data_IF_794486166322
#
_entry.id   IF_794486166322
#
_cell.length_a   1.000
_cell.length_b   1.000
_cell.length_c   1.000
_cell.angle_alpha   90.00
_cell.angle_beta   90.00
_cell.angle_gamma   90.00
#
_symmetry.space_group_name_H-M   'P 1'
#
loop_
_entity.id
_entity.type
_entity.pdbx_description
1 polymer ?
#
# COMPACT_ATOMS: atom_id res chain seq x y z
N UNK A 1 -84.97 27.24 -5.95
CA UNK A 1 -85.52 28.41 -5.41
C UNK A 1 -84.62 28.38 -3.92
N UNK A 2 -84.66 29.84 -3.76
CA UNK A 2 -84.17 30.81 -2.90
C UNK A 2 -84.92 30.40 -1.71
N UNK A 3 -84.38 30.89 -0.51
CA UNK A 3 -84.07 32.23 0.30
C UNK A 3 -82.55 31.45 1.40
N UNK A 4 -82.08 32.62 1.98
CA UNK A 4 -81.29 33.23 3.56
C UNK A 4 -82.03 33.97 3.51
N UNK A 5 -82.38 34.48 4.78
CA UNK A 5 -81.22 35.00 5.85
C UNK A 5 -82.08 35.31 7.34
N UNK A 6 -81.29 36.10 8.37
CA UNK A 6 -80.18 37.11 8.85
C UNK A 6 -79.94 37.24 9.73
N UNK A 7 -78.88 37.69 9.67
CA UNK A 7 -78.02 38.93 11.16
C UNK A 7 -78.10 38.61 12.07
N UNK A 8 -77.22 38.97 13.21
CA UNK A 8 -77.28 39.97 14.67
C UNK A 8 -78.15 40.08 15.78
N UNK A 9 -77.75 40.33 16.69
CA UNK A 9 -76.12 40.90 17.89
C UNK A 9 -76.15 40.81 18.96
N UNK A 10 -75.74 41.46 19.34
CA UNK A 10 -74.99 42.40 20.75
C UNK A 10 -74.62 42.00 22.18
N UNK A 11 -73.14 41.71 22.28
CA UNK A 11 -72.97 42.48 24.10
C UNK A 11 -73.57 42.78 25.10
N UNK A 12 -73.05 42.42 26.56
CA UNK A 12 -71.91 43.09 26.86
C UNK A 12 -70.94 42.30 28.43
N UNK A 13 -69.82 42.63 28.51
CA UNK A 13 -69.36 43.46 29.84
C UNK A 13 -68.54 42.36 30.94
N UNK A 14 -67.45 42.74 31.18
CA UNK A 14 -66.74 43.29 32.36
C UNK A 14 -65.36 43.44 31.87
N UNK A 15 -64.33 44.57 32.35
CA UNK A 15 -63.56 45.38 32.33
C UNK A 15 -63.24 44.75 33.82
N UNK A 16 -61.24 44.45 34.00
CA UNK A 16 -60.85 45.18 35.03
C UNK A 16 -59.45 45.02 34.55
N UNK A 17 -58.88 46.16 34.14
CA UNK A 17 -57.17 46.27 34.19
C UNK A 17 -56.07 45.91 34.83
N UNK A 18 -55.16 45.84 34.05
CA UNK A 18 -53.59 45.81 34.82
C UNK A 18 -52.92 44.74 35.62
N UNK A 19 -52.14 44.37 34.94
CA UNK A 19 -50.43 44.76 35.28
C UNK A 19 -49.32 43.28 34.71
N UNK A 20 -48.79 44.32 33.87
CA UNK A 20 -47.04 43.58 33.60
C UNK A 20 -46.56 42.89 34.39
N UNK A 21 -46.00 41.32 34.62
CA UNK A 21 -44.33 41.51 35.48
C UNK A 21 -43.16 40.93 34.16
N UNK A 22 -42.54 41.30 34.24
CA UNK A 22 -41.18 40.97 34.11
C UNK A 22 -41.14 39.33 33.35
N UNK A 23 -40.02 39.57 32.67
CA UNK A 23 -39.14 38.32 32.31
C UNK A 23 -37.66 38.07 32.93
N UNK A 24 -38.07 36.35 33.76
CA UNK A 24 -36.69 36.30 34.25
C UNK A 24 -35.61 35.83 33.05
N UNK A 25 -34.18 36.15 33.41
CA UNK A 25 -33.12 35.77 32.89
C UNK A 25 -32.96 34.68 32.23
N UNK A 26 -32.78 34.21 30.68
CA UNK A 26 -32.16 32.83 30.36
C UNK A 26 -31.05 32.79 30.69
N UNK A 27 -30.59 31.52 31.22
CA UNK A 27 -29.53 31.05 31.97
C UNK A 27 -28.99 30.62 30.38
N UNK A 28 -27.80 30.99 30.15
CA UNK A 28 -26.75 30.60 29.22
C UNK A 28 -26.42 29.14 29.43
N UNK A 29 -26.32 28.10 28.15
CA UNK A 29 -26.34 26.61 27.70
C UNK A 29 -25.05 26.38 28.32
N UNK A 30 -23.96 25.27 29.15
CA UNK A 30 -22.79 24.91 29.41
C UNK A 30 -22.34 24.78 27.94
N UNK A 31 -20.56 25.45 28.27
CA UNK A 31 -19.75 25.07 27.11
C UNK A 31 -19.99 23.85 26.82
N UNK A 32 -20.01 23.45 25.44
CA UNK A 32 -19.58 22.29 24.61
C UNK A 32 -18.20 21.95 24.90
N UNK A 33 -17.80 20.87 25.35
CA UNK A 33 -16.88 20.29 25.76
C UNK A 33 -16.10 20.24 24.40
N UNK A 34 -15.40 20.70 23.71
CA UNK A 34 -14.89 20.55 22.13
C UNK A 34 -13.54 19.66 22.33
N UNK A 35 -13.32 19.13 23.61
CA UNK A 35 -12.19 18.19 23.31
C UNK A 35 -12.44 16.90 23.20
N UNK A 36 -13.69 16.38 22.88
CA UNK A 36 -13.88 14.98 22.34
C UNK A 36 -13.84 14.81 20.69
N UNK A 37 -14.22 15.74 20.31
CA UNK A 37 -14.65 15.97 19.20
C UNK A 37 -12.67 15.82 18.54
N UNK A 38 -11.76 16.55 19.19
CA UNK A 38 -10.68 16.49 18.28
C UNK A 38 -10.26 15.34 18.68
N UNK A 39 -10.25 14.25 19.64
CA UNK A 39 -9.69 13.13 19.77
C UNK A 39 -10.39 11.60 19.05
N UNK A 40 -11.84 12.20 18.72
CA UNK A 40 -12.62 11.31 17.74
C UNK A 40 -12.03 11.55 16.24
N UNK A 41 -11.94 12.65 15.68
CA UNK A 41 -11.52 13.55 14.44
C UNK A 41 -9.75 12.46 14.44
N UNK A 42 -9.04 12.50 15.40
CA UNK A 42 -7.99 12.52 15.15
C UNK A 42 -7.50 10.52 15.11
N UNK A 43 -8.34 9.72 15.74
CA UNK A 43 -8.51 8.31 15.84
C UNK A 43 -8.88 7.84 14.82
N UNK A 44 -10.31 8.72 13.91
CA UNK A 44 -10.74 8.72 12.66
C UNK A 44 -9.62 8.46 11.17
N UNK A 45 -8.98 9.58 11.41
CA UNK A 45 -7.29 10.42 10.50
C UNK A 45 -6.79 9.35 10.59
N UNK A 46 -6.10 8.80 11.68
CA UNK A 46 -5.33 7.64 12.01
C UNK A 46 -5.35 6.59 11.37
N UNK A 47 -7.06 6.42 11.34
CA UNK A 47 -7.69 4.81 10.81
C UNK A 47 -7.71 5.10 9.27
N UNK A 48 -8.29 5.93 8.58
CA UNK A 48 -8.60 5.98 7.37
C UNK A 48 -6.64 6.43 6.64
N UNK A 49 -5.83 7.08 7.40
CA UNK A 49 -4.31 6.75 6.88
C UNK A 49 -3.76 5.78 7.05
N UNK A 50 -3.98 4.63 8.00
CA UNK A 50 -3.79 3.02 8.03
C UNK A 50 -4.26 2.24 6.91
N UNK A 51 -5.49 2.44 6.91
CA UNK A 51 -6.17 1.83 5.81
C UNK A 51 -5.62 2.42 4.34
N UNK A 52 -5.02 3.64 4.40
CA UNK A 52 -4.68 4.12 2.73
C UNK A 52 -2.97 3.44 2.54
N UNK A 53 -2.24 3.58 3.54
CA UNK A 53 -1.08 3.03 3.83
C UNK A 53 -0.83 1.07 3.64
N UNK A 54 -2.19 0.20 3.58
CA UNK A 54 -2.45 -0.44 3.00
C UNK A 54 -2.60 -1.02 1.85
N UNK A 55 -3.09 0.23 1.17
CA UNK A 55 -3.68 0.53 -0.28
C UNK A 55 -2.30 0.69 -1.29
N UNK A 56 -0.95 1.04 -0.52
CA UNK A 56 -0.02 1.85 -1.40
C UNK A 56 0.43 0.22 -2.42
N UNK A 57 0.62 0.12 -2.97
CA UNK A 57 0.90 -1.00 -3.96
C UNK A 57 2.34 -1.67 -4.02
N UNK A 58 3.25 -0.32 -3.63
CA UNK A 58 4.97 -0.40 -3.63
C UNK A 58 5.07 -1.01 -1.97
N UNK A 59 4.36 -0.59 -1.22
CA UNK A 59 4.20 -1.22 0.60
C UNK A 59 3.63 -2.32 0.67
N UNK A 60 2.97 -3.40 -0.48
CA UNK A 60 2.47 -4.54 -0.47
C UNK A 60 3.07 -5.37 -1.12
N UNK A 61 4.06 -4.72 -2.09
CA UNK A 61 5.68 -5.44 -2.71
C UNK A 61 6.48 -5.95 -1.63
N UNK A 62 6.84 -5.08 -0.52
CA UNK A 62 7.54 -4.46 -0.03
C UNK A 62 7.61 -5.17 1.24
N UNK A 63 6.20 -5.54 1.62
CA UNK A 63 5.80 -6.07 2.41
C UNK A 63 5.68 -7.80 2.43
N UNK A 64 5.66 -8.41 0.73
CA UNK A 64 5.81 -9.49 0.36
C UNK A 64 7.18 -10.02 0.42
N UNK A 65 8.01 -8.75 -0.47
CA UNK A 65 9.43 -9.60 -0.24
C UNK A 65 10.08 -9.31 1.02
N UNK A 66 9.89 -8.65 2.33
CA UNK A 66 10.39 -8.89 3.64
C UNK A 66 10.00 -10.06 4.09
N UNK A 67 8.93 -10.65 4.01
CA UNK A 67 7.83 -11.96 4.47
C UNK A 67 8.27 -13.26 3.57
N UNK A 68 9.15 -12.85 2.76
CA UNK A 68 9.12 -14.39 1.68
C UNK A 68 10.06 -15.08 2.47
N UNK A 69 11.30 -15.05 2.95
CA UNK A 69 12.33 -15.92 3.94
C UNK A 69 11.49 -16.20 4.93
N UNK A 70 10.19 -16.11 5.34
CA UNK A 70 10.02 -16.97 6.64
C UNK A 70 9.04 -17.69 5.94
N UNK A 71 8.16 -17.42 4.87
CA UNK A 71 7.33 -17.95 3.93
C UNK A 71 8.22 -19.38 3.27
N UNK A 72 9.54 -19.51 3.02
CA UNK A 72 10.42 -20.02 2.44
C UNK A 72 10.49 -20.50 3.90
N UNK A 73 11.35 -20.47 5.07
CA UNK A 73 11.01 -21.58 6.16
C UNK A 73 9.81 -22.51 6.51
N UNK A 74 8.97 -21.98 6.64
CA UNK A 74 7.53 -22.37 6.95
C UNK A 74 8.03 -23.83 6.05
N UNK A 75 7.68 -23.65 4.28
CA UNK A 75 7.74 -24.47 3.51
C UNK A 75 8.98 -25.61 3.80
N UNK A 76 9.79 -25.12 4.39
CA UNK A 76 10.95 -26.23 4.63
C UNK A 76 10.58 -27.46 5.86
N UNK A 77 9.47 -26.59 6.94
CA UNK A 77 8.97 -27.36 8.41
C UNK A 77 7.92 -28.42 7.89
N UNK A 78 7.64 -28.75 6.63
CA UNK A 78 6.70 -29.75 6.08
C UNK A 78 7.23 -31.41 6.75
N UNK A 79 5.86 -31.69 7.25
CA UNK A 79 5.75 -33.21 7.92
C UNK A 79 6.34 -34.31 7.32
N UNK A 80 6.76 -34.77 7.92
CA UNK A 80 7.31 -36.80 7.20
C UNK A 80 7.60 -36.82 5.94
N UNK A 81 8.70 -36.18 5.46
CA UNK A 81 9.88 -36.10 4.75
C UNK A 81 9.12 -36.07 3.36
N UNK A 82 8.14 -35.28 3.43
CA UNK A 82 7.43 -35.09 1.56
C UNK A 82 8.24 -33.81 1.06
N UNK A 83 8.10 -33.66 -0.23
CA UNK A 83 8.36 -32.53 -1.23
C UNK A 83 7.96 -31.42 -0.94
N UNK A 84 8.89 -30.60 -1.18
CA UNK A 84 8.43 -29.19 -1.09
C UNK A 84 9.14 -28.31 -2.17
N UNK A 85 8.20 -27.22 -2.35
CA UNK A 85 8.88 -26.48 -3.51
C UNK A 85 10.23 -25.62 -2.45
N UNK A 86 11.46 -25.90 -2.72
CA UNK A 86 12.75 -25.81 -2.29
C UNK A 86 13.16 -24.08 -3.31
N UNK A 87 13.34 -23.36 -2.71
CA UNK A 87 14.62 -22.31 -3.86
C UNK A 87 15.18 -22.28 -3.57
N UNK A 88 16.44 -22.60 -4.54
CA UNK A 88 17.51 -23.30 -4.63
C UNK A 88 18.51 -22.11 -6.22
N UNK A 89 17.15 -21.68 -7.14
CA UNK A 89 17.39 -20.60 -7.86
C UNK A 89 16.53 -19.37 -8.10
N UNK A 90 16.85 -18.81 -9.16
CA UNK A 90 16.33 -17.45 -9.41
C UNK A 90 14.78 -17.96 -10.15
N UNK A 91 14.10 -19.10 -11.00
CA UNK A 91 13.35 -19.36 -11.01
C UNK A 91 12.11 -19.74 -10.18
N UNK A 92 12.82 -20.85 -9.25
CA UNK A 92 12.07 -21.18 -7.86
C UNK A 92 11.80 -19.71 -7.06
N UNK A 93 12.79 -18.85 -7.31
CA UNK A 93 12.06 -17.35 -6.12
C UNK A 93 11.25 -16.95 -6.56
N UNK A 94 11.25 -16.62 -8.40
CA UNK A 94 10.14 -16.23 -9.07
C UNK A 94 8.82 -16.79 -8.84
N UNK A 95 8.82 -18.34 -9.24
CA UNK A 95 7.35 -18.92 -8.99
C UNK A 95 6.80 -18.76 -7.50
N UNK A 96 7.38 -18.89 -6.43
CA UNK A 96 6.95 -18.54 -4.91
C UNK A 96 6.84 -16.89 -5.03
N UNK A 97 7.65 -15.87 -5.17
CA UNK A 97 7.37 -14.59 -5.13
C UNK A 97 5.98 -14.18 -6.16
N UNK A 98 5.93 -14.85 -7.35
CA UNK A 98 4.70 -14.70 -7.82
C UNK A 98 3.57 -15.31 -7.50
N UNK A 99 3.77 -16.38 -7.00
CA UNK A 99 2.44 -16.74 -6.42
C UNK A 99 2.10 -16.14 -4.54
N UNK A 100 3.37 -15.50 -4.19
CA UNK A 100 2.58 -14.25 -2.97
C UNK A 100 2.43 -13.45 -3.47
N UNK A 101 2.54 -12.53 -4.79
CA UNK A 101 1.59 -11.44 -5.35
C UNK A 101 0.54 -11.56 -5.41
N UNK A 102 0.31 -12.93 -5.98
CA UNK A 102 -1.01 -12.86 -6.41
C UNK A 102 -2.52 -12.88 -4.99
N UNK A 103 -1.78 -12.89 -3.95
CA UNK A 103 -2.55 -12.38 -2.98
C UNK A 103 -2.63 -11.19 -2.60
N UNK A 104 -1.94 -10.28 -2.82
CA UNK A 104 -2.35 -8.78 -2.84
C UNK A 104 -2.66 -7.90 -3.73
N UNK A 105 -2.52 -8.93 -4.97
CA UNK A 105 -3.03 -8.03 -6.47
C UNK A 105 -3.81 -8.70 -7.72
N UNK A 106 -4.68 -8.88 -7.82
CA UNK A 106 -5.71 -9.19 -8.50
C UNK A 106 -4.85 -9.55 -10.09
N UNK A 107 -4.04 -8.99 -10.47
CA UNK A 107 -3.61 -8.94 -11.59
C UNK A 107 -2.11 -8.83 -11.28
N UNK A 108 -1.20 -10.24 -11.61
CA UNK A 108 0.04 -10.13 -11.60
C UNK A 108 0.07 -10.72 -13.34
N UNK A 109 1.15 -9.56 -13.83
CA UNK A 109 1.45 -10.46 -15.00
C UNK A 109 3.35 -10.61 -15.71
N UNK A 110 3.12 -10.94 -16.85
CA UNK A 110 4.56 -11.41 -16.95
C UNK A 110 5.70 -10.80 -18.07
N UNK A 111 6.60 -10.51 -18.14
CA UNK A 111 7.49 -9.90 -19.06
C UNK A 111 8.61 -10.35 -19.16
N UNK A 112 9.03 -11.12 -20.50
CA UNK A 112 10.59 -11.59 -20.30
C UNK A 112 11.30 -9.95 -21.18
N UNK A 113 12.44 -9.79 -21.31
CA UNK A 113 13.52 -9.50 -21.30
C UNK A 113 14.77 -10.15 -21.33
N UNK A 114 16.03 -10.05 -22.36
CA UNK A 114 16.82 -10.91 -22.64
C UNK A 114 18.44 -9.40 -21.84
N UNK A 115 18.80 -9.70 -20.90
CA UNK A 115 19.60 -8.54 -20.56
C UNK A 115 21.32 -9.25 -21.03
N UNK A 116 22.08 -7.72 -21.00
CA UNK A 116 23.22 -7.98 -21.81
C UNK A 116 24.28 -9.17 -20.97
N UNK A 117 23.75 -8.96 -19.70
CA UNK A 117 24.61 -9.88 -18.77
C UNK A 117 24.12 -11.51 -18.63
N UNK A 118 23.34 -11.52 -19.07
CA UNK A 118 22.84 -13.07 -18.85
C UNK A 118 23.15 -14.24 -19.85
N UNK A 119 24.10 -13.51 -21.10
CA UNK A 119 24.52 -14.33 -22.09
C UNK A 119 23.81 -14.92 -23.23
N UNK A 120 22.57 -14.09 -23.54
CA UNK A 120 21.48 -14.39 -23.99
C UNK A 120 20.47 -15.10 -23.90
N UNK A 121 20.12 -15.83 -22.33
CA UNK A 121 18.96 -15.93 -21.34
C UNK A 121 17.95 -14.77 -21.29
N UNK A 122 16.82 -15.32 -21.64
CA UNK A 122 15.69 -14.20 -21.41
C UNK A 122 15.72 -14.24 -19.37
N UNK A 123 15.34 -13.04 -18.89
CA UNK A 123 14.33 -12.98 -17.29
C UNK A 123 13.58 -12.73 -17.41
N UNK A 124 12.76 -13.02 -16.63
CA UNK A 124 10.97 -13.01 -16.24
C UNK A 124 10.73 -12.01 -15.18
N UNK A 125 10.23 -11.33 -15.52
CA UNK A 125 9.92 -9.50 -14.85
C UNK A 125 8.41 -9.75 -14.23
N UNK A 126 7.80 -9.60 -12.89
CA UNK A 126 6.56 -9.60 -12.40
C UNK A 126 6.40 -8.35 -12.32
N UNK A 127 5.00 -7.99 -13.25
CA UNK A 127 4.42 -6.91 -13.53
C UNK A 127 3.15 -6.88 -12.46
N UNK A 128 3.11 -5.93 -11.89
CA UNK A 128 2.06 -5.66 -10.63
C UNK A 128 1.01 -3.91 -11.19
N UNK A 129 0.52 -3.89 -10.67
CA UNK A 129 -0.35 -2.73 -10.32
C UNK A 129 -0.74 -1.80 -12.14
N UNK A 130 -1.54 -2.72 -12.86
CA UNK A 130 -1.59 -2.46 -14.16
C UNK A 130 -0.36 -2.15 -14.84
N UNK A 131 1.03 -2.66 -14.63
CA UNK A 131 2.49 -3.00 -15.39
C UNK A 131 2.92 -1.61 -14.53
N UNK A 132 2.06 -0.59 -13.58
CA UNK A 132 3.26 0.32 -13.22
C UNK A 132 4.16 0.40 -12.49
N UNK A 133 4.61 -0.69 -11.74
CA UNK A 133 5.11 -1.75 -11.15
C UNK A 133 5.94 -3.15 -11.58
N UNK A 134 7.14 -2.94 -12.01
CA UNK A 134 8.13 -3.67 -12.61
C UNK A 134 8.90 -4.76 -11.42
N UNK A 135 8.54 -5.87 -11.30
CA UNK A 135 9.11 -6.62 -10.00
C UNK A 135 10.29 -7.30 -10.58
N UNK A 136 12.06 -7.38 -10.30
CA UNK A 136 12.50 -8.27 -10.80
C UNK A 136 13.46 -8.93 -9.68
N UNK A 137 13.48 -10.24 -9.78
CA UNK A 137 13.88 -10.94 -8.30
C UNK A 137 14.89 -11.50 -8.79
N UNK A 138 16.01 -11.90 -7.35
CA UNK A 138 17.48 -11.99 -8.11
C UNK A 138 17.80 -12.96 -6.43
N UNK A 139 18.07 -14.78 -6.67
CA UNK A 139 18.96 -14.93 -5.82
C UNK A 139 20.32 -14.62 -5.51
N UNK A 140 20.79 -15.10 -4.84
CA UNK A 140 22.32 -14.29 -4.43
C UNK A 140 22.88 -15.78 -4.68
N UNK A 141 24.41 -15.81 -5.29
CA UNK A 141 24.72 -17.34 -5.42
C UNK A 141 26.74 -17.30 -5.23
N UNK A 142 27.46 -18.02 -4.98
CA UNK A 142 28.99 -18.12 -4.74
C UNK A 142 28.92 -17.77 -6.01
N UNK A 143 30.07 -16.48 -6.17
CA UNK A 143 30.78 -15.81 -7.82
C UNK A 143 29.57 -14.49 -7.72
N UNK A 144 28.69 -14.50 -7.47
CA UNK A 144 27.79 -12.79 -7.77
C UNK A 144 28.12 -11.69 -6.42
N UNK A 145 29.43 -10.92 -7.52
CA UNK A 145 29.86 -9.44 -6.12
C UNK A 145 28.61 -8.36 -6.48
N UNK A 146 28.80 -7.72 -5.50
CA UNK A 146 27.91 -6.70 -5.13
C UNK A 146 27.83 -5.53 -6.46
N UNK A 147 29.40 -5.49 -7.15
CA UNK A 147 29.24 -4.58 -8.76
C UNK A 147 28.72 -5.33 -9.74
N UNK A 148 28.51 -6.63 -9.50
CA UNK A 148 27.57 -7.49 -10.60
C UNK A 148 26.52 -7.39 -10.65
N UNK A 149 25.68 -7.40 -8.87
CA UNK A 149 24.27 -6.42 -8.51
C UNK A 149 24.25 -5.12 -9.03
N UNK A 150 25.36 -4.74 -8.98
CA UNK A 150 24.78 -2.37 -9.33
C UNK A 150 24.70 -3.09 -10.83
N UNK A 151 25.63 -3.18 -11.54
CA UNK A 151 25.36 -3.40 -13.01
C UNK A 151 24.36 -3.93 -13.36
N UNK A 152 23.87 -4.93 -12.96
CA UNK A 152 22.40 -5.68 -13.27
C UNK A 152 20.98 -4.53 -13.40
N UNK A 153 21.42 -3.72 -12.04
CA UNK A 153 19.80 -3.49 -11.51
C UNK A 153 20.10 -1.81 -12.60
N UNK A 154 21.30 -1.54 -12.85
CA UNK A 154 21.52 -0.52 -13.90
C UNK A 154 21.23 -0.49 -15.23
N UNK A 155 21.40 -2.22 -16.04
CA UNK A 155 20.80 -2.48 -17.28
C UNK A 155 19.38 -2.77 -17.04
N UNK A 156 18.93 -2.92 -16.06
CA UNK A 156 17.27 -3.43 -15.58
C UNK A 156 16.99 -2.29 -15.56
N UNK A 157 17.09 -1.51 -14.69
CA UNK A 157 16.38 0.44 -14.39
C UNK A 157 16.94 0.68 -16.09
N UNK A 158 17.95 0.74 -16.84
CA UNK A 158 18.18 1.57 -18.36
C UNK A 158 16.93 1.04 -19.25
N UNK A 159 16.77 -0.49 -19.31
CA UNK A 159 15.86 -0.88 -19.85
C UNK A 159 14.43 -0.81 -19.78
N UNK A 160 13.61 -0.95 -18.45
CA UNK A 160 12.07 -0.43 -18.16
C UNK A 160 12.06 1.25 -18.16
N UNK A 161 13.22 2.03 -17.94
CA UNK A 161 13.21 3.47 -18.13
C UNK A 161 12.92 3.70 -20.25
N UNK A 162 13.27 3.41 -20.87
CA UNK A 162 13.22 3.36 -22.31
C UNK A 162 12.02 2.55 -22.20
N UNK A 163 11.44 1.85 -21.94
CA UNK A 163 9.83 1.29 -22.24
C UNK A 163 9.05 1.62 -21.65
N UNK A 164 8.78 2.84 -20.55
CA UNK A 164 7.82 3.71 -20.63
C UNK A 164 7.09 3.63 -19.57
N UNK A 165 6.94 2.33 -19.80
CA UNK A 165 4.93 1.51 -19.03
C UNK A 165 5.34 1.38 -17.80
N UNK A 166 6.41 1.28 -17.14
CA UNK A 166 7.13 1.21 -15.75
C UNK A 166 7.26 2.14 -14.78
N UNK A 167 6.84 2.91 -14.05
CA UNK A 167 6.97 4.19 -13.31
C UNK A 167 8.04 3.63 -12.44
N UNK A 168 7.72 2.23 -11.78
CA UNK A 168 8.80 1.83 -10.64
C UNK A 168 9.17 0.72 -11.32
N UNK A 169 10.76 0.58 -10.62
CA UNK A 169 11.74 -0.36 -11.39
C UNK A 169 12.18 -1.08 -9.20
N UNK A 170 11.27 -2.24 -9.28
CA UNK A 170 11.40 -2.95 -7.61
C UNK A 170 12.41 -4.17 -8.03
N UNK A 171 13.31 -4.08 -7.91
CA UNK A 171 14.87 -5.13 -7.61
C UNK A 171 14.65 -5.96 -5.85
N UNK A 172 13.84 -7.42 -6.10
CA UNK A 172 14.30 -7.87 -5.05
C UNK A 172 15.56 -8.90 -4.99
N UNK A 173 16.20 -8.61 -4.02
CA UNK A 173 17.59 -9.07 -3.67
C UNK A 173 17.15 -10.93 -2.89
N UNK A 174 17.12 -12.01 -2.98
CA UNK A 174 16.80 -12.69 -1.86
C UNK A 174 18.53 -13.20 -1.44
N UNK A 175 19.08 -12.75 -0.33
CA UNK A 175 19.98 -13.54 0.19
C UNK A 175 20.30 -13.95 1.43
N UNK A 176 19.29 -15.24 1.59
CA UNK A 176 18.93 -16.63 2.64
C UNK A 176 20.75 -16.44 2.98
N UNK A 177 21.66 -17.13 2.43
CA UNK A 177 22.98 -17.32 2.91
C UNK A 177 23.82 -15.61 3.28
N UNK A 178 23.50 -14.89 3.52
CA UNK A 178 24.41 -13.85 3.73
C UNK A 178 25.18 -13.48 2.96
N UNK A 179 25.71 -13.48 1.84
CA UNK A 179 26.62 -13.34 0.70
C UNK A 179 27.08 -11.84 0.85
N UNK A 180 25.94 -10.85 0.79
CA UNK A 180 26.49 -9.34 0.84
C UNK A 180 26.69 -8.64 1.88
N UNK A 181 27.89 -8.18 1.98
CA UNK A 181 28.18 -7.56 3.74
C UNK A 181 27.64 -6.78 4.03
N UNK A 182 27.20 -5.76 3.39
CA UNK A 182 26.43 -4.61 3.81
C UNK A 182 25.10 -4.27 3.26
N UNK A 183 24.01 -5.53 3.36
CA UNK A 183 22.72 -5.18 2.63
C UNK A 183 22.02 -3.52 2.49
N UNK A 184 22.34 -2.74 3.61
CA UNK A 184 21.51 -1.51 3.51
C UNK A 184 22.60 -0.73 2.94
N UNK A 185 23.94 -0.41 2.84
CA UNK A 185 24.61 -0.15 2.15
C UNK A 185 24.26 -0.12 0.64
N UNK A 186 23.94 -1.38 -0.05
CA UNK A 186 23.94 -1.52 -1.38
C UNK A 186 22.15 -1.15 -1.58
N UNK A 187 21.25 -1.14 -0.53
CA UNK A 187 20.17 -0.74 -1.24
C UNK A 187 20.23 0.70 -1.04
N UNK A 188 20.67 1.93 -0.22
CA UNK A 188 21.00 2.95 -0.36
C UNK A 188 21.73 3.34 -1.82
N UNK A 189 22.66 2.63 -1.96
CA UNK A 189 23.20 2.99 -3.18
C UNK A 189 22.57 3.19 -4.37
N UNK A 190 22.08 1.27 -4.81
CA UNK A 190 21.16 1.46 -6.00
C UNK A 190 19.68 1.65 -5.88
N UNK A 191 19.09 2.53 -5.07
CA UNK A 191 18.13 3.42 -5.04
C UNK A 191 17.95 4.49 -5.56
N UNK A 192 17.25 4.83 -6.14
CA UNK A 192 17.15 6.24 -6.57
C UNK A 192 15.79 6.61 -7.04
N UNK A 193 16.09 8.08 -7.36
CA UNK A 193 14.19 8.39 -7.44
C UNK A 193 14.29 9.38 -8.77
N UNK A 194 13.88 9.15 -10.14
CA UNK A 194 13.68 10.46 -11.12
C UNK A 194 12.62 10.84 -11.74
N UNK A 195 12.07 12.23 -11.92
CA UNK A 195 11.04 12.60 -12.77
C UNK A 195 9.97 11.05 -13.20
N UNK A 196 10.90 10.32 -13.90
CA UNK A 196 10.11 9.57 -14.79
C UNK A 196 10.33 7.71 -14.12
N UNK A 197 11.29 7.61 -13.56
CA UNK A 197 11.34 6.62 -13.12
C UNK A 197 12.18 5.90 -11.35
N UNK A 198 11.37 5.45 -10.97
CA UNK A 198 11.35 5.32 -9.46
C UNK A 198 12.83 4.03 -9.25
N UNK A 199 13.57 3.62 -8.57
CA UNK A 199 14.34 2.60 -8.88
C UNK A 199 14.13 2.17 -6.90
N UNK A 200 13.83 0.42 -6.64
CA UNK A 200 13.80 0.76 -5.44
C UNK A 200 14.64 -0.87 -5.22
N UNK A 201 16.02 -1.22 -4.41
CA UNK A 201 16.28 -1.78 -4.01
C UNK A 201 16.13 -2.80 -2.86
N UNK A 202 15.69 -3.59 -2.66
CA UNK A 202 15.65 -4.51 -1.16
C UNK A 202 16.43 -5.43 -1.20
N UNK A 203 17.00 -6.14 -0.09
CA UNK A 203 17.85 -7.14 -0.01
C UNK A 203 16.73 -7.90 1.62
N UNK A 204 16.60 -8.82 0.84
CA UNK A 204 16.09 -10.06 2.56
C UNK A 204 16.59 -11.50 2.33
N UNK A 205 16.78 -12.10 3.87
CA UNK A 205 16.29 -12.07 5.07
C UNK A 205 17.73 -10.86 5.13
N UNK A 206 17.05 -10.12 6.34
CA UNK A 206 18.29 -8.97 6.92
C UNK A 206 18.51 -9.99 8.31
#
# INVERSE_FOLDING_TARGET
MQPHPPIDPTTPGASLQTTSPELPPTAAPPPRDLSSDKQAIGLSIARVVESTLDQDPLHLVRKVCLRFHAVVRQLRLRKDYRSTLEVDDDYDLQDLLCALLKVEFDEVATDEWTPPYTGGAPRTTLLVHRDHIAVVAKKTKPGLTAKDLADQVTADSAYYRAQGRCSTLFCFIYDPEGRIGSPKRLETTLTSVSEHCRVEVLVAPK
#
